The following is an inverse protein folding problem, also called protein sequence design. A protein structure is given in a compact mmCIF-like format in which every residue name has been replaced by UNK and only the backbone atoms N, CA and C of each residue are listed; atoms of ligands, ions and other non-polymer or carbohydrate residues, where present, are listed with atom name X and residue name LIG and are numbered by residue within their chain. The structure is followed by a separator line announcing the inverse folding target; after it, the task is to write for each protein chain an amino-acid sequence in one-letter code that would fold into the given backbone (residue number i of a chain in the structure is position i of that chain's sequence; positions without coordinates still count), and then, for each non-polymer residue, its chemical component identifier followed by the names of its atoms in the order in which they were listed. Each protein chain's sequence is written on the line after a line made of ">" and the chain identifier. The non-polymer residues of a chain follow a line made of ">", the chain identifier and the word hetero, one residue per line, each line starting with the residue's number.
data_IF_242354136771
#
_entry.id   IF_242354136771
#
_cell.length_a   1.000
_cell.length_b   1.000
_cell.length_c   1.000
_cell.angle_alpha   90.00
_cell.angle_beta   90.00
_cell.angle_gamma   90.00
#
_symmetry.space_group_name_H-M   'P 1'
#
loop_
_entity.id
_entity.type
_entity.pdbx_description
1 polymer ?
#
# COMPACT_ATOMS: atom_id res chain seq x y z
N UNK A 1 43.97 -6.69 27.18
CA UNK A 1 42.90 -6.50 28.48
C UNK A 1 42.24 -4.98 27.20
N UNK A 2 40.74 -5.57 27.53
CA UNK A 2 40.48 -4.49 26.36
C UNK A 2 39.94 -3.34 27.17
N UNK A 3 40.37 -2.42 27.19
CA UNK A 3 39.93 -1.27 28.24
C UNK A 3 38.48 -0.98 28.10
N UNK A 4 37.83 -0.59 29.43
CA UNK A 4 36.55 -0.68 29.89
C UNK A 4 35.83 1.12 29.17
N UNK A 5 36.15 1.73 28.65
CA UNK A 5 35.48 2.93 27.97
C UNK A 5 35.78 2.81 26.42
N UNK A 6 36.00 1.68 25.74
CA UNK A 6 36.20 1.11 24.10
C UNK A 6 35.39 0.34 24.28
N UNK A 7 34.89 -0.32 25.67
CA UNK A 7 34.06 -1.44 25.41
C UNK A 7 32.32 -0.73 25.51
N UNK A 8 32.06 0.19 26.31
CA UNK A 8 31.17 1.02 26.20
C UNK A 8 30.55 1.83 24.68
N UNK A 9 31.60 2.84 24.46
CA UNK A 9 31.85 3.07 23.11
C UNK A 9 31.46 2.44 22.11
N UNK A 10 31.97 0.76 22.07
CA UNK A 10 31.69 0.25 21.03
C UNK A 10 30.12 -0.62 21.25
N UNK A 11 29.56 -0.98 22.42
CA UNK A 11 28.62 -0.78 22.87
C UNK A 11 27.16 0.04 22.56
N UNK A 12 27.76 1.71 22.21
CA UNK A 12 26.73 2.49 21.88
C UNK A 12 26.77 2.50 20.14
N UNK A 13 27.59 2.41 19.79
CA UNK A 13 27.73 2.64 18.09
C UNK A 13 27.21 1.34 17.24
N UNK A 14 27.13 0.10 18.20
CA UNK A 14 26.54 -0.89 17.71
C UNK A 14 25.41 -1.67 18.10
N UNK A 15 24.93 -0.93 19.60
CA UNK A 15 23.67 -1.51 19.56
C UNK A 15 22.38 0.14 19.67
N UNK A 16 23.12 1.27 19.49
CA UNK A 16 22.20 2.41 19.48
C UNK A 16 21.48 2.75 20.60
N UNK A 17 20.45 3.71 20.52
CA UNK A 17 19.37 3.94 22.32
C UNK A 17 18.85 2.92 22.98
N UNK A 18 19.52 1.44 22.05
CA UNK A 18 18.63 0.57 23.37
C UNK A 18 19.54 -0.31 24.31
N UNK A 19 20.69 0.36 24.27
CA UNK A 19 22.02 0.01 25.26
C UNK A 19 21.51 0.93 26.12
N UNK A 20 21.69 2.32 26.08
CA UNK A 20 21.30 3.22 27.09
C UNK A 20 19.88 3.17 27.63
N UNK A 21 18.95 2.34 27.34
CA UNK A 21 17.38 1.87 27.61
C UNK A 21 17.21 0.92 28.29
N UNK A 22 18.39 -0.20 27.90
CA UNK A 22 18.90 -1.54 28.52
C UNK A 22 19.53 -1.03 30.10
N UNK A 23 20.39 -0.36 30.16
CA UNK A 23 21.10 0.29 31.22
C UNK A 23 20.84 0.81 32.11
N UNK A 24 19.56 1.87 32.00
CA UNK A 24 18.51 2.67 32.66
C UNK A 24 17.70 2.34 32.99
N UNK A 25 17.25 1.24 32.26
CA UNK A 25 15.38 0.54 32.98
C UNK A 25 15.70 -1.14 32.24
N UNK A 26 16.31 -1.83 32.95
CA UNK A 26 16.23 -3.26 32.04
C UNK A 26 15.22 -4.03 32.01
N UNK A 27 14.21 -3.42 32.89
CA UNK A 27 12.77 -4.21 33.36
C UNK A 27 11.96 -3.67 31.44
N UNK A 28 12.50 -2.37 30.94
CA UNK A 28 11.64 -2.05 30.26
C UNK A 28 12.45 -2.41 28.76
N UNK A 29 13.34 -2.51 28.64
CA UNK A 29 14.18 -2.92 27.39
C UNK A 29 13.54 -4.01 26.55
N UNK A 30 13.18 -3.87 25.14
CA UNK A 30 12.78 -4.67 24.52
C UNK A 30 13.80 -4.98 23.52
N UNK A 31 14.42 -6.33 23.95
CA UNK A 31 15.19 -7.11 22.69
C UNK A 31 14.79 -7.02 21.35
N UNK A 32 15.81 -6.92 20.39
CA UNK A 32 15.57 -6.95 18.90
C UNK A 32 14.47 -8.45 18.73
N UNK A 33 14.39 -9.41 19.15
CA UNK A 33 14.28 -10.64 19.08
C UNK A 33 12.57 -10.54 19.74
N UNK A 34 12.63 -10.08 20.92
CA UNK A 34 10.88 -9.42 21.32
C UNK A 34 10.42 -8.04 20.53
N UNK A 35 10.75 -7.93 19.27
CA UNK A 35 10.14 -6.63 18.33
C UNK A 35 9.96 -7.63 17.48
N UNK A 36 10.63 -8.43 17.00
CA UNK A 36 10.38 -9.37 15.52
C UNK A 36 9.59 -10.16 15.78
N UNK A 37 8.46 -9.84 15.41
CA UNK A 37 6.65 -10.86 15.32
C UNK A 37 7.53 -11.41 13.70
N UNK A 38 7.17 -12.86 13.50
CA UNK A 38 7.01 -13.34 12.11
C UNK A 38 5.69 -13.44 11.35
N UNK A 39 5.15 -13.33 10.71
CA UNK A 39 3.95 -13.01 10.01
C UNK A 39 3.32 -14.32 10.40
N UNK A 40 3.53 -15.19 10.68
CA UNK A 40 2.94 -16.68 10.94
C UNK A 40 2.66 -16.99 12.54
N UNK A 41 3.52 -16.33 13.60
CA UNK A 41 3.29 -15.45 15.12
C UNK A 41 2.15 -14.59 15.26
N UNK A 42 2.13 -13.64 14.53
CA UNK A 42 0.99 -12.77 14.08
C UNK A 42 -0.24 -13.36 13.27
N UNK A 43 -0.55 -14.25 12.81
CA UNK A 43 -1.53 -14.91 12.35
C UNK A 43 -2.03 -16.16 13.13
N UNK A 44 -1.15 -16.63 14.04
CA UNK A 44 -1.28 -17.75 14.94
C UNK A 44 -2.16 -17.16 15.92
N UNK A 45 -2.35 -15.94 16.12
CA UNK A 45 -2.76 -15.05 17.32
C UNK A 45 -3.99 -14.30 16.74
N UNK A 46 -4.14 -14.65 15.36
CA UNK A 46 -5.80 -13.91 14.83
C UNK A 46 -6.50 -15.39 14.63
N UNK A 47 -7.83 -14.71 15.04
CA UNK A 47 -9.37 -15.73 14.92
C UNK A 47 -9.45 -15.73 13.67
N UNK A 48 -9.51 -15.78 12.30
CA UNK A 48 -10.26 -15.36 11.15
C UNK A 48 -11.89 -15.27 11.26
N UNK A 49 -12.12 -16.14 12.24
CA UNK A 49 -13.55 -16.87 12.38
C UNK A 49 -14.94 -16.22 13.43
N UNK A 50 -13.74 -15.35 14.17
CA UNK A 50 -14.22 -14.70 15.02
C UNK A 50 -15.50 -13.57 14.80
N UNK A 51 -16.56 -13.58 15.43
CA UNK A 51 -17.83 -12.84 15.11
C UNK A 51 -16.90 -11.53 15.62
N UNK A 52 -17.75 -10.87 14.46
CA UNK A 52 -17.78 -9.19 14.68
C UNK A 52 -18.43 -8.67 15.83
N UNK A 53 -17.59 -7.76 16.46
CA UNK A 53 -18.29 -6.99 17.67
C UNK A 53 -19.80 -6.10 17.25
N UNK A 54 -20.94 -5.48 18.09
CA UNK A 54 -21.48 -4.24 18.00
C UNK A 54 -20.81 -3.48 16.77
N UNK A 55 -20.13 -3.18 17.58
CA UNK A 55 -19.14 -1.93 17.47
C UNK A 55 -18.25 -1.79 15.68
N UNK A 56 -18.03 -3.21 16.00
CA UNK A 56 -16.94 -3.02 14.32
C UNK A 56 -18.50 -3.65 13.62
N UNK A 57 -19.37 -3.84 13.51
CA UNK A 57 -20.72 -4.36 12.42
C UNK A 57 -21.02 -2.78 12.35
N UNK A 58 -21.27 -2.05 13.37
CA UNK A 58 -21.22 -0.45 13.15
C UNK A 58 -20.98 0.46 12.07
N UNK A 59 -19.23 -0.18 12.59
CA UNK A 59 -18.20 0.68 11.65
C UNK A 59 -18.46 0.34 10.26
N UNK A 60 -18.74 -1.15 10.07
CA UNK A 60 -19.00 -1.44 8.86
C UNK A 60 -19.90 -0.86 8.12
N UNK A 61 -21.24 -1.26 8.76
CA UNK A 61 -22.52 -0.46 8.18
C UNK A 61 -22.86 0.85 8.16
N UNK A 62 -21.62 1.39 8.62
CA UNK A 62 -22.12 2.70 8.62
C UNK A 62 -21.82 3.94 6.89
N UNK A 63 -22.64 4.56 6.72
CA UNK A 63 -22.57 5.10 5.45
C UNK A 63 -21.07 5.63 5.08
N UNK A 64 -21.06 5.23 3.90
CA UNK A 64 -19.91 6.33 3.09
C UNK A 64 -19.50 7.49 3.67
N UNK A 65 -18.89 7.74 4.20
CA UNK A 65 -19.02 9.22 4.49
C UNK A 65 -18.86 10.34 3.77
N UNK A 66 -18.10 9.94 2.83
CA UNK A 66 -18.12 10.42 0.93
C UNK A 66 -17.89 11.97 0.87
N UNK A 67 -17.32 12.76 1.33
CA UNK A 67 -17.08 13.97 1.52
C UNK A 67 -15.46 13.97 0.48
N UNK A 68 -14.82 12.54 0.05
CA UNK A 68 -14.07 12.64 -1.21
C UNK A 68 -14.45 13.24 -2.19
N UNK A 69 -13.91 14.69 -2.71
CA UNK A 69 -14.68 15.13 -4.31
C UNK A 69 -14.02 14.06 -5.04
N UNK A 70 -15.01 13.22 -5.57
CA UNK A 70 -14.49 12.21 -7.24
C UNK A 70 -14.29 13.20 -7.76
N UNK A 71 -13.15 13.36 -8.95
CA UNK A 71 -13.24 13.82 -9.77
C UNK A 71 -13.57 13.26 -10.58
N UNK A 72 -14.14 12.70 -11.86
CA UNK A 72 -14.27 12.21 -13.14
C UNK A 72 -13.22 11.96 -13.88
N UNK A 73 -12.81 10.94 -13.54
CA UNK A 73 -11.93 10.32 -14.59
C UNK A 73 -12.12 10.41 -16.44
N UNK A 74 -11.05 11.16 -16.80
CA UNK A 74 -11.69 10.85 -18.24
C UNK A 74 -9.84 10.76 -19.22
N UNK A 75 -10.21 9.01 -19.53
CA UNK A 75 -9.33 8.34 -19.48
C UNK A 75 -8.91 8.78 -21.00
N UNK A 76 -9.27 9.62 -21.86
CA UNK A 76 -9.14 10.28 -23.40
C UNK A 76 -7.96 11.41 -22.84
N UNK A 77 -8.05 12.15 -22.40
CA UNK A 77 -7.69 13.35 -21.65
C UNK A 77 -5.90 12.80 -21.27
N UNK A 78 -5.57 11.60 -21.12
CA UNK A 78 -4.18 10.91 -21.24
C UNK A 78 -3.70 10.14 -22.04
N UNK A 79 -4.54 9.53 -23.15
CA UNK A 79 -4.25 9.03 -24.79
C UNK A 79 -3.71 9.99 -25.43
N UNK A 80 -2.66 10.96 -25.54
CA UNK A 80 -1.67 11.90 -25.86
C UNK A 80 -1.39 11.51 -27.53
N UNK A 81 -1.26 10.47 -27.49
CA UNK A 81 -0.39 9.51 -28.69
C UNK A 81 -0.91 8.58 -29.18
N UNK A 82 -0.72 8.15 -30.19
CA UNK A 82 -0.73 7.09 -31.53
C UNK A 82 -0.41 5.48 -30.46
N UNK A 83 0.71 5.45 -29.79
CA UNK A 83 0.95 4.22 -29.50
C UNK A 83 -0.23 3.93 -28.12
N UNK A 84 -0.19 5.00 -26.81
CA UNK A 84 -1.19 4.85 -26.09
C UNK A 84 -2.41 4.24 -26.82
N UNK A 85 -2.85 5.05 -27.33
CA UNK A 85 -4.28 4.82 -28.52
C UNK A 85 -4.41 3.21 -28.68
N UNK A 86 -3.08 2.87 -29.35
CA UNK A 86 -3.01 2.00 -30.29
C UNK A 86 -3.08 0.24 -29.10
N UNK A 87 -2.42 0.23 -27.72
CA UNK A 87 -1.92 0.03 -26.54
C UNK A 87 -3.63 -0.69 -25.69
N UNK A 88 -4.27 0.87 -25.35
CA UNK A 88 -5.49 0.55 -25.05
C UNK A 88 -6.47 -0.25 -26.07
N UNK A 89 -6.85 0.03 -27.46
CA UNK A 89 -7.25 -1.24 -28.16
C UNK A 89 -7.03 -2.55 -27.90
N UNK A 90 -5.43 -2.71 -28.46
CA UNK A 90 -4.94 -4.25 -28.10
C UNK A 90 -5.43 -4.93 -26.52
N UNK A 91 -5.58 -4.36 -25.49
CA UNK A 91 -5.37 -4.54 -24.24
C UNK A 91 -6.78 -5.11 -24.09
N UNK A 92 -7.84 -3.93 -25.00
CA UNK A 92 -9.46 -4.20 -24.81
C UNK A 92 -10.06 -5.26 -25.64
N UNK A 93 -9.37 -5.40 -27.00
CA UNK A 93 -9.42 -6.72 -27.64
C UNK A 93 -9.08 -7.86 -27.00
N UNK A 94 -7.88 -7.74 -26.27
CA UNK A 94 -7.06 -8.96 -25.72
C UNK A 94 -8.32 -9.56 -24.36
N UNK A 95 -9.15 -8.63 -23.83
CA UNK A 95 -9.87 -9.29 -23.17
C UNK A 95 -11.58 -10.10 -23.05
N UNK A 96 -11.58 -9.57 -24.68
CA UNK A 96 -13.19 -10.38 -25.70
C UNK A 96 -14.15 -9.84 -25.01
N UNK A 97 -14.11 -8.70 -23.97
CA UNK A 97 -15.36 -8.14 -23.55
C UNK A 97 -15.93 -7.51 -24.25
N UNK A 98 -17.42 -7.26 -25.30
CA UNK A 98 -17.64 -6.63 -26.15
C UNK A 98 -18.19 -4.94 -25.29
N UNK A 99 -18.32 -4.83 -24.48
CA UNK A 99 -18.94 -3.99 -24.09
C UNK A 99 -17.62 -3.04 -23.60
N UNK A 100 -16.54 -3.76 -22.53
CA UNK A 100 -15.54 -2.85 -22.48
C UNK A 100 -14.35 -2.40 -24.16
N UNK A 101 -14.66 -3.32 -24.97
CA UNK A 101 -14.04 -2.89 -26.11
C UNK A 101 -14.53 -1.63 -27.13
N UNK A 102 -16.43 -2.02 -26.98
CA UNK A 102 -16.96 -0.57 -27.55
C UNK A 102 -16.54 0.52 -27.12
N UNK A 103 -16.68 0.37 -25.62
CA UNK A 103 -16.30 1.58 -24.88
C UNK A 103 -14.52 2.09 -25.08
N UNK A 104 -13.38 0.99 -25.09
CA UNK A 104 -12.32 1.71 -25.41
C UNK A 104 -12.33 2.17 -26.67
N UNK A 105 -13.22 2.10 -27.93
CA UNK A 105 -13.15 2.42 -28.79
C UNK A 105 -13.82 4.23 -29.01
N UNK A 106 -14.24 4.12 -28.33
CA UNK A 106 -15.14 5.36 -28.06
C UNK A 106 -14.21 6.59 -27.30
N UNK A 107 -13.97 5.97 -26.13
CA UNK A 107 -12.15 6.90 -25.81
C UNK A 107 -11.13 7.18 -26.43
N UNK A 108 -10.71 6.32 -27.50
CA UNK A 108 -9.70 6.17 -28.62
C UNK A 108 -10.23 7.12 -29.57
N UNK A 109 -11.80 7.47 -30.44
CA UNK A 109 -12.13 8.15 -31.04
C UNK A 109 -12.01 9.71 -30.88
N UNK A 110 -12.07 10.24 -29.02
CA UNK A 110 -12.67 10.75 -28.37
C UNK A 110 -10.76 11.36 -28.22
N UNK A 111 -10.07 11.01 -27.89
CA UNK A 111 -8.68 11.24 -27.63
C UNK A 111 -8.02 11.34 -28.70
N UNK A 112 -8.49 10.76 -29.84
CA UNK A 112 -7.72 11.05 -31.20
C UNK A 112 -8.32 12.35 -32.16
N UNK A 113 -9.96 13.01 -31.52
CA UNK A 113 -10.25 14.36 -31.95
C UNK A 113 -9.38 15.41 -30.95
N UNK A 114 -9.33 15.08 -29.35
CA UNK A 114 -8.42 15.94 -28.70
C UNK A 114 -7.29 16.47 -28.88
N UNK A 115 -6.66 15.60 -29.08
CA UNK A 115 -5.18 15.44 -29.55
C UNK A 115 -4.18 15.59 -30.57
N UNK A 116 -5.39 15.74 -31.82
CA UNK A 116 -4.87 15.88 -33.54
C UNK A 116 -4.02 14.44 -33.85
N UNK A 117 -4.53 13.46 -32.53
CA UNK A 117 -4.03 12.39 -32.97
C UNK A 117 -4.25 11.75 -34.80
N UNK A 118 -3.19 10.94 -35.11
CA UNK A 118 -3.22 10.78 -36.72
C UNK A 118 -3.58 9.27 -37.14
#
# INVERSE_FOLDING_TARGET
>A
MIDPKNLETWLHEKAGPAHDALKAYPARAVSADRVRYTLDELLAQCDPSAELTAQEREWLDAPAVGREVLTPFDPAEHLTNAEAVAALLADAEATGDPAYIEHAHQVAARARVMHGIK
#
